data_IF_453763587865
#
_entry.id   IF_453763587865
#
_cell.length_a   1.000
_cell.length_b   1.000
_cell.length_c   1.000
_cell.angle_alpha   90.00
_cell.angle_beta   90.00
_cell.angle_gamma   90.00
#
_symmetry.space_group_name_H-M   'P 1'
#
loop_
_entity.id
_entity.type
_entity.pdbx_description
1 polymer ?
#
# COMPACT_ATOMS: atom_id res chain seq x y z
N UNK A 1 -38.34 21.90 20.37
CA UNK A 1 -37.36 22.03 21.41
C UNK A 1 -35.57 21.59 20.82
N UNK A 2 -34.94 22.50 20.99
CA UNK A 2 -33.27 22.04 21.11
C UNK A 2 -33.30 21.60 22.31
N UNK A 3 -32.42 20.03 22.12
CA UNK A 3 -31.34 19.70 23.06
C UNK A 3 -30.81 18.39 22.33
N UNK A 4 -29.81 18.39 21.72
CA UNK A 4 -28.69 17.41 22.34
C UNK A 4 -29.01 15.74 21.85
N UNK A 5 -28.55 15.76 20.42
CA UNK A 5 -28.80 14.10 20.24
C UNK A 5 -26.40 14.37 19.94
N UNK A 6 -26.33 13.80 21.19
CA UNK A 6 -24.81 14.01 21.55
C UNK A 6 -24.24 13.11 20.11
N UNK A 7 -22.92 13.39 19.72
CA UNK A 7 -22.30 12.83 18.62
C UNK A 7 -21.74 11.78 19.30
N UNK A 8 -21.71 10.74 19.10
CA UNK A 8 -20.68 9.36 19.92
C UNK A 8 -20.66 8.72 18.29
N UNK A 9 -19.49 9.60 18.50
CA UNK A 9 -18.57 9.15 17.26
C UNK A 9 -17.47 8.09 18.02
N UNK A 10 -17.61 7.05 18.45
CA UNK A 10 -16.74 6.09 19.53
C UNK A 10 -16.65 5.03 18.73
N UNK A 11 -16.93 4.57 17.56
CA UNK A 11 -17.07 3.10 17.31
C UNK A 11 -16.28 2.42 16.18
N UNK A 12 -15.01 2.53 16.29
CA UNK A 12 -14.09 1.13 15.76
C UNK A 12 -12.55 1.46 16.37
N UNK A 13 -12.64 1.94 17.63
CA UNK A 13 -11.24 1.84 18.28
C UNK A 13 -11.32 1.30 19.78
N UNK A 14 -11.93 -0.23 19.82
CA UNK A 14 -11.31 -0.92 21.10
C UNK A 14 -10.99 -2.40 20.47
N UNK A 15 -9.46 -2.22 20.80
CA UNK A 15 -8.82 -3.22 21.51
C UNK A 15 -7.38 -2.41 21.20
N UNK A 16 -6.35 -2.08 23.14
CA UNK A 16 -5.45 -2.00 22.87
C UNK A 16 -3.98 -3.04 23.22
N UNK A 17 -3.23 -3.02 22.34
CA UNK A 17 -2.10 -3.76 22.12
C UNK A 17 -1.37 -3.44 21.40
N UNK A 18 0.09 -2.43 21.86
CA UNK A 18 1.22 -2.11 21.99
C UNK A 18 2.16 -2.82 20.61
N UNK A 19 2.36 -2.31 19.83
CA UNK A 19 3.57 -1.29 19.42
C UNK A 19 2.79 -0.40 18.20
N UNK A 20 3.95 0.88 17.77
CA UNK A 20 4.07 0.83 16.21
C UNK A 20 3.54 0.35 14.65
N UNK A 21 3.12 0.55 13.79
CA UNK A 21 3.22 1.77 12.92
C UNK A 21 2.62 0.76 12.03
N UNK A 22 1.12 1.54 11.61
CA UNK A 22 1.02 1.56 10.63
C UNK A 22 -0.34 2.64 10.09
N UNK A 23 0.42 4.22 10.08
CA UNK A 23 0.00 5.29 9.83
C UNK A 23 -0.46 5.68 8.86
N UNK A 24 -0.41 4.82 7.67
CA UNK A 24 -0.61 5.52 6.31
C UNK A 24 -1.03 4.96 5.03
N UNK A 25 -2.19 4.04 5.79
CA UNK A 25 -2.82 3.65 4.26
C UNK A 25 -4.33 4.14 4.38
N UNK A 26 -4.36 5.30 3.79
CA UNK A 26 -5.96 5.60 3.22
C UNK A 26 -6.92 4.90 2.98
N UNK A 27 -7.93 5.15 3.62
CA UNK A 27 -9.18 4.66 3.02
C UNK A 27 -10.10 5.37 2.85
N UNK A 28 -11.34 4.97 1.97
CA UNK A 28 -12.25 5.42 2.39
C UNK A 28 -13.50 4.66 2.94
N UNK A 29 -13.82 5.16 3.72
CA UNK A 29 -15.11 3.83 4.38
C UNK A 29 -16.83 4.69 4.70
N UNK A 30 -17.95 4.14 4.39
CA UNK A 30 -18.89 4.00 4.56
C UNK A 30 -19.74 4.00 6.03
N UNK A 31 -19.97 4.93 7.31
CA UNK A 31 -20.74 4.50 8.07
C UNK A 31 -21.73 5.25 8.33
N UNK A 32 -22.73 4.69 8.92
CA UNK A 32 -24.26 5.36 9.37
C UNK A 32 -24.30 6.44 8.56
N UNK A 33 -24.35 5.94 7.11
CA UNK A 33 -24.49 6.97 6.06
C UNK A 33 -23.56 8.31 5.94
N UNK A 34 -22.56 8.01 6.61
CA UNK A 34 -21.39 9.10 6.75
C UNK A 34 -20.13 8.47 5.64
N UNK A 35 -19.90 9.46 4.59
CA UNK A 35 -18.39 8.90 3.94
C UNK A 35 -17.30 9.92 4.59
N UNK A 36 -16.29 9.06 5.34
CA UNK A 36 -15.47 9.44 5.90
C UNK A 36 -14.16 8.87 5.25
N UNK A 37 -12.88 9.67 5.25
CA UNK A 37 -11.70 9.90 4.62
C UNK A 37 -10.70 9.35 6.28
N UNK A 38 -10.40 8.13 5.95
CA UNK A 38 -9.28 7.93 7.24
C UNK A 38 -7.87 8.10 6.51
N UNK A 39 -7.06 8.70 7.35
CA UNK A 39 -5.74 9.22 6.74
C UNK A 39 -5.35 9.60 8.19
N UNK A 40 -3.73 9.33 8.23
CA UNK A 40 -2.82 9.52 9.29
C UNK A 40 -3.95 9.26 10.67
N UNK A 41 -4.71 8.65 10.95
CA UNK A 41 -6.10 8.21 12.07
C UNK A 41 -6.80 9.10 12.15
N UNK A 42 -6.71 10.06 11.35
CA UNK A 42 -7.78 11.19 11.27
C UNK A 42 -9.19 10.82 10.54
N UNK A 43 -10.51 10.91 10.97
CA UNK A 43 -11.38 10.68 10.41
C UNK A 43 -11.97 11.99 9.96
N UNK A 44 -12.03 12.35 8.36
CA UNK A 44 -12.22 13.41 7.69
C UNK A 44 -13.86 13.13 7.21
N UNK A 45 -14.52 14.00 7.43
CA UNK A 45 -16.03 13.70 6.45
C UNK A 45 -15.60 14.22 5.37
N UNK A 46 -16.01 13.02 4.52
CA UNK A 46 -15.74 13.61 2.63
C UNK A 46 -17.15 15.26 2.48
N UNK A 47 -16.68 16.20 2.69
CA UNK A 47 -17.32 17.14 1.80
C UNK A 47 -17.20 17.56 0.06
N UNK A 48 -16.40 17.15 -0.36
CA UNK A 48 -16.42 17.09 -1.81
C UNK A 48 -15.75 16.05 -2.43
N UNK A 49 -16.26 15.45 -3.65
CA UNK A 49 -15.45 14.10 -3.74
C UNK A 49 -13.69 14.12 -4.03
N UNK A 50 -13.01 12.50 -3.47
CA UNK A 50 -12.45 12.36 -4.33
C UNK A 50 -11.54 11.59 -5.31
N UNK A 51 -10.61 11.86 -6.02
CA UNK A 51 -10.45 10.95 -6.49
C UNK A 51 -8.98 10.28 -5.90
N UNK A 52 -9.69 8.86 -6.28
CA UNK A 52 -8.27 8.01 -5.71
C UNK A 52 -7.34 7.68 -6.67
N UNK A 53 -6.25 7.30 -6.37
CA UNK A 53 -4.71 6.54 -7.23
C UNK A 53 -5.15 5.93 -8.40
N UNK A 54 -5.79 5.10 -8.52
CA UNK A 54 -6.66 4.22 -9.86
C UNK A 54 -7.43 5.22 -10.53
N UNK A 55 -7.81 6.10 -10.49
CA UNK A 55 -9.00 6.84 -11.26
C UNK A 55 -10.15 7.07 -10.66
N UNK A 56 -10.30 6.16 -9.87
CA UNK A 56 -11.88 5.50 -9.39
C UNK A 56 -12.39 6.94 -8.41
N UNK A 57 -13.54 7.57 -8.48
CA UNK A 57 -14.03 9.33 -8.43
C UNK A 57 -15.16 8.05 -7.03
N UNK A 58 -14.98 8.95 -5.64
CA UNK A 58 -15.58 8.66 -4.96
C UNK A 58 -16.56 9.79 -4.13
N UNK A 59 -17.71 9.79 -4.20
CA UNK A 59 -18.76 10.91 -3.94
C UNK A 59 -19.12 10.78 -2.05
N UNK A 60 -19.22 12.08 -1.78
CA UNK A 60 -19.77 12.55 -0.34
C UNK A 60 -20.84 11.74 -0.17
N UNK A 61 -21.68 11.39 -0.87
CA UNK A 61 -22.86 10.41 -0.75
C UNK A 61 -23.15 8.63 -0.58
N UNK A 62 -21.60 8.18 -0.77
CA UNK A 62 -21.40 6.82 -1.13
C UNK A 62 -21.15 6.17 -2.08
N UNK A 63 -21.73 7.04 -3.32
CA UNK A 63 -21.68 7.04 -4.79
C UNK A 63 -19.76 6.32 -5.02
N UNK A 64 -19.61 5.87 -6.15
CA UNK A 64 -18.57 5.46 -6.41
C UNK A 64 -18.24 5.76 -8.00
N UNK A 65 -17.73 6.60 -8.87
CA UNK A 65 -17.59 6.22 -10.25
C UNK A 65 -15.99 5.60 -10.54
N UNK A 66 -16.01 3.79 -11.35
CA UNK A 66 -14.88 3.23 -11.22
C UNK A 66 -14.36 3.84 -12.57
N UNK A 67 -12.41 4.15 -12.52
CA UNK A 67 -11.92 4.45 -13.73
C UNK A 67 -12.63 4.25 -15.22
N UNK A 68 -13.42 3.26 -15.27
CA UNK A 68 -14.14 2.33 -16.75
C UNK A 68 -15.33 3.14 -16.38
N UNK A 69 -15.40 3.82 -16.02
CA UNK A 69 -17.37 4.97 -15.88
C UNK A 69 -18.11 3.76 -15.15
N UNK A 70 -17.91 2.78 -14.65
CA UNK A 70 -19.03 1.79 -14.15
C UNK A 70 -19.12 2.72 -12.85
N UNK A 71 -20.46 2.38 -12.62
CA UNK A 71 -21.19 3.37 -10.94
C UNK A 71 -21.38 2.47 -10.13
N UNK A 72 -21.24 2.59 -8.54
CA UNK A 72 -21.64 1.36 -7.73
C UNK A 72 -21.76 2.97 -6.44
N UNK A 73 -22.38 1.96 -5.38
CA UNK A 73 -22.41 2.75 -3.96
C UNK A 73 -21.61 1.88 -3.07
N UNK A 74 -21.25 2.48 -2.06
CA UNK A 74 -20.15 1.82 -0.63
C UNK A 74 -21.73 1.38 -0.01
N UNK A 75 -21.70 0.08 0.71
CA UNK A 75 -22.09 0.00 1.45
C UNK A 75 -22.07 0.33 2.86
N UNK A 76 -22.95 0.29 3.93
CA UNK A 76 -22.23 0.72 5.15
C UNK A 76 -21.31 -0.46 5.96
N UNK A 77 -20.42 0.26 6.61
CA UNK A 77 -19.24 -0.84 7.15
C UNK A 77 -18.11 -1.19 5.72
N UNK A 78 -18.55 -1.03 4.92
CA UNK A 78 -17.51 -1.16 3.78
C UNK A 78 -16.33 0.02 3.16
N UNK A 79 -15.15 -0.84 2.76
CA UNK A 79 -14.49 0.24 3.04
C UNK A 79 -13.91 0.39 1.48
N UNK A 80 -13.19 0.97 0.71
CA UNK A 80 -12.06 1.33 -0.33
C UNK A 80 -10.85 2.18 -0.12
N UNK A 81 -9.92 1.52 -0.07
CA UNK A 81 -8.61 1.56 -0.50
C UNK A 81 -8.07 2.81 -1.41
N UNK A 82 -6.96 3.84 -1.29
CA UNK A 82 -6.50 4.06 -2.57
C UNK A 82 -6.40 4.09 -3.75
N UNK A 83 -5.91 2.71 -3.60
CA UNK A 83 -5.88 2.00 -5.21
C UNK A 83 -7.32 1.02 -5.40
N UNK A 84 -8.12 1.49 -5.32
CA UNK A 84 -9.51 1.15 -5.63
C UNK A 84 -10.09 -0.13 -5.04
N UNK A 85 -9.51 -0.67 -4.25
CA UNK A 85 -9.88 -2.14 -3.69
C UNK A 85 -10.75 -1.88 -2.92
N UNK A 86 -11.82 -2.48 -3.36
CA UNK A 86 -13.34 -2.11 -2.18
C UNK A 86 -13.06 -3.63 -1.36
N UNK A 87 -13.63 -3.46 0.19
CA UNK A 87 -13.26 -4.23 0.84
C UNK A 87 -14.94 -4.49 1.78
N UNK A 88 -15.56 -5.52 2.06
CA UNK A 88 -16.91 -5.77 2.26
C UNK A 88 -16.87 -5.06 4.04
N UNK A 89 -15.54 -4.92 4.75
CA UNK A 89 -15.66 -4.59 5.74
C UNK A 89 -14.13 -3.89 6.33
N UNK A 90 -13.90 -3.19 7.36
CA UNK A 90 -13.06 -2.92 8.18
C UNK A 90 -11.89 -4.32 8.29
N UNK A 91 -12.09 -5.14 9.02
CA UNK A 91 -11.84 -6.69 9.61
C UNK A 91 -11.54 -6.92 7.96
N UNK A 92 -11.65 -7.37 6.86
CA UNK A 92 -10.97 -7.71 5.29
C UNK A 92 -9.88 -6.96 5.20
N UNK A 93 -9.75 -5.29 4.79
CA UNK A 93 -9.05 -4.55 5.04
C UNK A 93 -7.87 -4.71 6.01
N UNK A 94 -8.12 -4.81 7.04
CA UNK A 94 -6.92 -4.95 8.15
C UNK A 94 -6.53 -6.47 8.11
N UNK A 95 -7.24 -7.45 8.06
CA UNK A 95 -6.32 -8.42 7.31
C UNK A 95 -5.58 -8.77 6.11
N UNK A 96 -5.81 -8.01 4.98
CA UNK A 96 -5.37 -7.82 3.74
C UNK A 96 -4.01 -7.07 3.98
N UNK A 97 -4.31 -6.05 4.77
CA UNK A 97 -2.83 -5.34 5.25
C UNK A 97 -1.86 -6.07 5.73
N UNK A 98 -2.15 -6.85 7.21
CA UNK A 98 -1.93 -7.69 7.78
C UNK A 98 -0.90 -8.60 6.91
N UNK A 99 -1.28 -8.98 5.72
CA UNK A 99 -0.62 -10.57 5.39
C UNK A 99 0.43 -9.96 4.16
N UNK A 100 0.15 -8.57 3.72
CA UNK A 100 1.42 -7.94 2.89
C UNK A 100 2.21 -7.79 3.70
N UNK A 101 2.19 -7.28 4.63
CA UNK A 101 2.90 -6.58 5.57
C UNK A 101 3.89 -7.75 6.69
N UNK A 102 3.50 -9.20 5.87
CA UNK A 102 3.69 -10.10 7.00
C UNK A 102 5.24 -10.52 6.68
N UNK A 103 6.22 -10.94 7.49
CA UNK A 103 7.26 -10.63 8.04
C UNK A 103 8.45 -9.43 7.23
N UNK A 104 7.93 -8.53 7.36
CA UNK A 104 8.59 -7.07 7.17
C UNK A 104 8.72 -6.60 8.87
N UNK A 105 9.66 -6.00 9.07
CA UNK A 105 9.91 -5.40 10.31
C UNK A 105 9.53 -4.31 10.29
N UNK A 106 8.90 -3.45 11.20
CA UNK A 106 8.26 -2.19 11.43
C UNK A 106 8.63 -0.98 10.45
N UNK A 107 10.02 -0.67 10.72
CA UNK A 107 10.75 0.36 10.00
C UNK A 107 10.77 0.13 8.45
N UNK A 108 10.71 -1.29 7.80
CA UNK A 108 10.61 -1.78 6.35
C UNK A 108 8.97 -1.13 5.85
N UNK A 109 8.53 -1.37 6.96
CA UNK A 109 6.52 -1.40 6.80
C UNK A 109 6.57 0.45 6.12
N UNK A 110 6.72 0.99 7.08
CA UNK A 110 7.49 2.63 7.17
C UNK A 110 7.97 2.82 6.25
N UNK A 111 9.33 2.60 5.79
CA UNK A 111 10.05 2.91 5.08
C UNK A 111 9.43 2.74 3.72
N UNK A 112 8.92 1.58 3.06
CA UNK A 112 8.35 1.58 2.17
C UNK A 112 6.45 2.10 2.11
N UNK A 113 6.09 2.54 2.92
CA UNK A 113 4.79 3.64 2.89
C UNK A 113 5.54 5.18 2.69
N UNK A 114 6.56 5.38 3.42
CA UNK A 114 7.56 6.81 2.79
C UNK A 114 7.86 7.14 1.30
N UNK A 115 8.08 6.00 0.82
CA UNK A 115 8.64 5.56 -0.29
C UNK A 115 7.55 5.10 -1.02
N UNK A 116 6.07 5.16 -1.26
CA UNK A 116 5.12 5.30 -1.85
C UNK A 116 5.35 6.29 -3.27
N UNK A 117 6.22 5.65 -4.47
CA UNK A 117 5.92 6.63 -5.75
C UNK A 117 5.88 5.74 -6.91
N UNK A 118 4.84 6.31 -7.56
CA UNK A 118 3.88 5.89 -9.04
C UNK A 118 4.17 7.50 -10.13
N UNK A 119 4.62 6.70 -10.96
CA UNK A 119 3.74 8.33 -12.15
C UNK A 119 2.76 6.98 -12.41
N UNK A 120 1.54 8.08 -13.04
CA UNK A 120 0.60 7.09 -13.41
C UNK A 120 -0.28 8.23 -14.65
N UNK A 121 -0.82 7.39 -15.43
CA UNK A 121 -1.58 7.98 -16.55
C UNK A 121 -3.06 7.99 -15.91
N UNK A 122 -4.17 9.21 -15.67
CA UNK A 122 -5.72 9.48 -15.40
C UNK A 122 -6.18 10.03 -16.48
N UNK A 123 -7.05 9.44 -16.80
CA UNK A 123 -7.59 10.00 -18.01
C UNK A 123 -7.03 11.24 -19.20
N UNK A 124 -5.54 10.70 -19.46
CA UNK A 124 -4.63 11.13 -20.48
C UNK A 124 -3.43 12.46 -19.87
N UNK A 125 -4.01 12.26 -18.68
CA UNK A 125 -2.97 13.43 -17.49
C UNK A 125 -1.98 12.58 -16.64
N UNK A 126 -0.54 12.37 -16.70
CA UNK A 126 0.47 12.06 -15.80
C UNK A 126 0.30 12.85 -14.57
N UNK A 127 0.28 12.07 -13.31
CA UNK A 127 -0.32 12.36 -11.79
C UNK A 127 1.41 11.64 -11.29
N UNK A 128 2.27 12.40 -10.63
CA UNK A 128 3.31 11.74 -9.61
C UNK A 128 2.20 11.67 -8.27
N UNK A 129 1.93 10.35 -8.48
CA UNK A 129 1.95 9.91 -7.19
C UNK A 129 3.10 9.90 -5.55
N UNK A 130 3.00 10.77 -4.72
CA UNK A 130 4.08 10.40 -3.89
C UNK A 130 3.58 10.40 -2.42
N UNK A 131 3.43 9.23 -1.80
CA UNK A 131 2.80 8.86 -0.84
C UNK A 131 1.17 9.23 -0.56
N UNK A 132 0.70 9.68 0.26
CA UNK A 132 -0.03 11.04 0.01
C UNK A 132 -0.35 12.19 -0.78
N UNK A 133 -0.08 12.42 -1.51
CA UNK A 133 0.43 13.28 -2.65
C UNK A 133 0.11 12.82 -4.11
N UNK A 134 -1.04 13.48 -4.62
CA UNK A 134 -1.18 12.99 -5.94
C UNK A 134 -0.62 14.71 -6.83
N UNK A 135 0.00 14.84 -7.76
CA UNK A 135 0.41 16.26 -8.27
C UNK A 135 0.56 15.65 -9.66
N UNK A 136 -0.16 17.05 -10.64
CA UNK A 136 -0.17 16.59 -12.34
C UNK A 136 1.30 16.75 -12.52
N UNK A 137 1.67 15.90 -12.79
CA UNK A 137 3.11 16.07 -13.92
C UNK A 137 2.99 17.00 -14.93
N UNK A 138 3.97 18.28 -14.54
CA UNK A 138 4.00 19.71 -15.13
C UNK A 138 5.39 19.71 -16.09
N UNK A 139 6.33 18.17 -15.78
CA UNK A 139 7.56 18.83 -16.54
C UNK A 139 7.80 17.52 -16.66
N UNK A 140 8.87 17.43 -17.31
CA UNK A 140 9.78 15.80 -17.79
C UNK A 140 10.36 15.53 -16.41
N UNK A 141 10.16 14.26 -16.22
CA UNK A 141 11.16 14.02 -15.02
C UNK A 141 11.65 12.48 -15.27
N UNK A 142 13.01 12.41 -14.67
CA UNK A 142 14.10 11.57 -14.89
C UNK A 142 13.79 10.67 -13.55
N UNK A 143 13.42 9.77 -13.64
CA UNK A 143 13.44 8.28 -12.98
C UNK A 143 14.83 7.78 -12.99
N UNK A 144 14.83 6.20 -12.23
CA UNK A 144 15.97 6.12 -11.95
C UNK A 144 16.43 5.25 -13.72
N UNK A 145 17.46 4.62 -13.49
CA UNK A 145 17.55 3.78 -14.60
C UNK A 145 17.41 4.20 -16.68
N UNK A 146 18.08 5.69 -16.17
CA UNK A 146 17.81 6.72 -17.55
C UNK A 146 16.25 6.42 -18.30
N UNK A 147 15.28 6.53 -17.21
CA UNK A 147 13.71 6.38 -18.04
C UNK A 147 13.20 7.96 -17.55
N UNK A 148 12.92 8.20 -19.05
CA UNK A 148 12.14 10.06 -18.75
C UNK A 148 10.91 9.72 -19.43
N UNK A 149 10.48 10.10 -18.61
CA UNK A 149 8.69 10.48 -18.76
C UNK A 149 8.56 12.50 -19.03
N UNK A 150 7.51 12.22 -19.81
CA UNK A 150 7.08 13.19 -20.36
C UNK A 150 5.64 13.46 -20.12
N UNK A 151 5.09 14.84 -19.39
CA UNK A 151 3.99 15.03 -19.10
C UNK A 151 2.61 14.79 -19.47
N UNK A 152 3.07 14.66 -21.31
CA UNK A 152 1.79 13.87 -22.22
C UNK A 152 1.62 12.36 -21.83
N UNK A 153 2.34 11.83 -21.56
CA UNK A 153 2.69 10.31 -21.15
C UNK A 153 3.45 9.42 -21.59
N UNK A 154 4.57 9.85 -22.80
CA UNK A 154 5.25 9.36 -23.45
C UNK A 154 6.28 8.86 -21.84
N UNK A 155 7.36 8.26 -22.60
CA UNK A 155 8.41 8.13 -21.92
C UNK A 155 9.81 7.39 -22.57
N UNK A 156 10.85 7.06 -22.04
CA UNK A 156 11.70 6.37 -22.86
C UNK A 156 12.23 5.15 -21.88
N UNK A 157 12.10 3.85 -22.17
CA UNK A 157 12.04 2.48 -21.12
C UNK A 157 13.66 2.88 -21.11
N UNK A 158 13.86 1.82 -20.32
CA UNK A 158 15.40 1.28 -20.45
C UNK A 158 15.97 0.99 -21.23
N UNK A 159 15.47 0.07 -22.56
CA UNK A 159 16.01 -0.03 -23.26
C UNK A 159 16.14 0.89 -24.70
N UNK A 160 15.62 2.36 -23.92
CA UNK A 160 15.94 3.58 -25.57
C UNK A 160 14.86 3.69 -26.09
N UNK A 161 13.52 2.99 -25.86
CA UNK A 161 12.50 2.96 -26.94
C UNK A 161 11.62 3.96 -26.20
N UNK A 162 11.24 4.52 -27.19
CA UNK A 162 9.75 5.81 -26.97
C UNK A 162 8.56 4.48 -26.72
N UNK A 163 7.82 4.82 -25.79
CA UNK A 163 6.79 4.21 -25.44
C UNK A 163 5.65 5.16 -24.62
N UNK A 164 4.40 4.69 -24.72
CA UNK A 164 3.47 5.63 -24.27
C UNK A 164 2.83 4.80 -22.90
N UNK A 165 2.56 5.77 -21.70
CA UNK A 165 1.97 4.85 -20.71
C UNK A 165 0.04 5.30 -21.22
N UNK A 166 -0.50 3.59 -21.40
CA UNK A 166 -2.13 4.03 -21.55
C UNK A 166 -2.59 4.10 -20.12
N UNK A 167 -3.93 4.74 -20.29
CA UNK A 167 -4.34 4.76 -19.29
C UNK A 167 -4.24 3.82 -18.28
N UNK A 168 -4.39 4.83 -16.70
CA UNK A 168 -4.15 3.60 -15.80
C UNK A 168 -2.59 2.82 -15.28
N UNK A 169 -2.04 2.88 -16.17
CA UNK A 169 -0.60 2.41 -16.65
C UNK A 169 -0.01 2.89 -15.57
N UNK A 170 1.20 2.32 -14.76
CA UNK A 170 1.70 3.13 -13.30
C UNK A 170 3.40 2.48 -13.41
N UNK A 171 4.03 3.58 -13.91
CA UNK A 171 5.37 3.50 -13.93
C UNK A 171 6.03 3.72 -12.01
N UNK A 172 7.09 2.57 -11.75
CA UNK A 172 7.53 3.17 -9.82
C UNK A 172 8.86 3.69 -10.13
N UNK A 173 9.68 4.46 -9.34
CA UNK A 173 10.75 5.08 -9.38
C UNK A 173 12.15 4.23 -10.13
N UNK A 174 11.68 3.24 -10.59
CA UNK A 174 12.78 2.17 -11.24
C UNK A 174 12.46 2.66 -12.73
N UNK A 175 11.01 2.98 -13.14
CA UNK A 175 11.07 3.08 -14.52
C UNK A 175 10.19 1.85 -14.76
N UNK A 176 9.89 0.94 -13.82
CA UNK A 176 9.12 -0.30 -13.99
C UNK A 176 7.51 -0.05 -14.22
N UNK A 177 7.09 -0.65 -14.88
CA UNK A 177 5.38 -0.27 -15.69
C UNK A 177 5.24 -1.38 -15.47
N UNK A 178 3.80 -1.26 -14.59
CA UNK A 178 2.46 -2.10 -14.36
C UNK A 178 1.53 -1.74 -14.94
N UNK A 179 0.29 -2.56 -14.95
CA UNK A 179 -1.04 -2.28 -15.66
C UNK A 179 -1.86 -1.59 -14.49
N UNK A 180 -1.66 -1.71 -13.16
CA UNK A 180 -2.30 -0.58 -12.05
C UNK A 180 -1.59 -0.71 -10.72
N UNK A 181 -1.42 -0.04 -9.71
CA UNK A 181 -0.98 0.49 -8.66
C UNK A 181 -1.55 -1.23 -8.09
N UNK A 182 -2.69 -1.36 -8.08
CA UNK A 182 -2.70 -2.80 -7.54
C UNK A 182 -2.12 -3.85 -7.84
N UNK A 183 -1.80 -4.23 -9.10
CA UNK A 183 -0.92 -5.53 -9.79
C UNK A 183 0.69 -4.57 -9.66
N UNK A 184 0.95 -3.31 -9.15
CA UNK A 184 2.31 -2.95 -8.34
C UNK A 184 2.34 -3.14 -6.94
N UNK A 185 1.41 -2.73 -6.37
CA UNK A 185 1.94 -3.75 -4.58
C UNK A 185 1.57 -4.94 -4.24
N UNK A 186 0.98 -5.66 -5.41
CA UNK A 186 0.86 -7.73 -5.43
C UNK A 186 2.07 -7.71 -5.48
N UNK A 187 3.05 -7.05 -6.34
CA UNK A 187 4.60 -7.62 -6.88
C UNK A 187 5.13 -7.45 -5.78
N UNK A 188 5.10 -5.77 -5.23
CA UNK A 188 6.34 -5.86 -3.87
C UNK A 188 5.93 -6.45 -2.80
N UNK A 189 4.18 -6.68 -2.21
CA UNK A 189 4.07 -7.74 -1.02
C UNK A 189 4.83 -9.28 -1.52
N UNK A 190 4.53 -9.75 -2.99
CA UNK A 190 5.41 -11.35 -3.21
C UNK A 190 6.64 -10.83 -3.39
N UNK A 191 7.16 -10.14 -3.46
CA UNK A 191 8.51 -9.98 -3.73
C UNK A 191 9.45 -9.90 -1.66
N UNK A 192 8.65 -9.02 -1.07
CA UNK A 192 8.86 -8.98 0.26
C UNK A 192 9.10 -11.05 1.26
N UNK A 193 7.72 -10.97 0.70
CA UNK A 193 7.46 -12.75 1.36
C UNK A 193 8.92 -13.77 0.64
N UNK A 194 9.18 -13.40 -0.60
CA UNK A 194 9.82 -14.29 -1.19
C UNK A 194 11.51 -14.01 -0.43
N UNK A 195 11.50 -12.83 -0.58
CA UNK A 195 12.74 -12.64 -0.12
C UNK A 195 13.31 -12.98 1.53
N UNK A 196 12.04 -12.59 2.52
CA UNK A 196 12.32 -13.71 3.71
C UNK A 196 12.75 -15.22 3.96
N UNK A 197 11.50 -15.79 2.99
CA UNK A 197 11.68 -17.32 3.11
C UNK A 197 13.14 -17.37 2.25
N UNK A 198 14.14 -17.42 1.36
CA UNK A 198 15.33 -17.23 0.99
C UNK A 198 16.31 -17.03 2.42
N UNK A 199 15.75 -15.80 3.32
CA UNK A 199 16.63 -15.76 4.50
C UNK A 199 16.20 -16.56 5.65
N UNK A 200 15.47 -17.36 5.80
CA UNK A 200 15.02 -18.23 7.03
C UNK A 200 15.48 -19.54 6.43
N UNK A 201 15.58 -19.53 4.78
CA UNK A 201 16.75 -20.94 4.35
C UNK A 201 18.39 -20.80 4.78
N UNK A 202 18.28 -19.87 4.63
CA UNK A 202 19.99 -19.76 4.76
C UNK A 202 19.73 -19.75 6.77
N UNK A 203 19.61 -19.27 7.18
CA UNK A 203 19.56 -19.52 8.72
C UNK A 203 19.47 -20.90 8.95
N UNK A 204 18.86 -21.90 8.47
CA UNK A 204 18.11 -23.18 9.03
C UNK A 204 19.89 -23.60 8.33
N UNK A 205 20.36 -23.65 7.23
CA UNK A 205 20.93 -24.01 6.75
C UNK A 205 22.76 -23.85 8.02
N UNK A 206 22.72 -23.01 8.23
CA UNK A 206 23.96 -22.56 9.01
C UNK A 206 24.06 -23.43 10.37
N UNK A 207 22.58 -23.66 10.99
CA UNK A 207 22.66 -24.17 12.42
C UNK A 207 22.98 -25.91 12.21
N UNK A 208 23.52 -26.34 11.04
CA UNK A 208 24.08 -28.00 11.46
C UNK A 208 25.22 -27.86 11.02
N UNK A 209 26.36 -27.72 11.61
CA UNK A 209 27.43 -27.74 11.90
C UNK A 209 28.42 -27.61 12.85
N UNK A 210 28.12 -27.94 14.13
CA UNK A 210 28.72 -28.16 15.24
C UNK A 210 29.67 -30.02 15.51
N UNK A 211 30.36 -29.72 14.77
CA UNK A 211 31.43 -31.26 15.23
C UNK A 211 31.13 -31.32 16.88
N UNK A 212 30.66 -32.46 17.25
CA UNK A 212 30.74 -32.72 18.36
C UNK A 212 32.66 -33.72 18.75
N UNK A 213 33.34 -32.94 19.45
CA UNK A 213 34.60 -33.04 19.86
C UNK A 213 34.55 -34.46 21.00
N UNK A 214 34.50 -35.07 20.83
CA UNK A 214 34.27 -36.75 21.56
C UNK A 214 35.61 -36.35 22.34
N UNK A 215 35.38 -36.39 23.96
CA UNK A 215 36.27 -36.05 25.24
C UNK A 215 36.76 -37.25 24.96
N UNK A 216 38.11 -38.23 25.35
CA UNK A 216 37.79 -39.49 25.84
C UNK A 216 38.55 -39.01 27.30
N UNK A 217 38.22 -39.46 28.07
CA UNK A 217 38.11 -39.23 29.34
C UNK A 217 39.36 -40.67 30.24
N UNK A 218 40.69 -40.01 30.59
CA UNK A 218 41.51 -40.75 30.97
C UNK A 218 41.08 -40.91 32.39
N UNK A 219 41.05 -42.26 32.92
CA UNK A 219 40.77 -42.58 34.19
C UNK A 219 42.57 -42.12 34.84
N UNK A 220 42.76 -41.29 35.83
CA UNK A 220 43.46 -41.51 36.79
C UNK A 220 43.61 -42.40 38.32
N UNK A 221 44.31 -43.28 38.57
CA UNK A 221 44.53 -43.94 39.59
C UNK A 221 45.63 -43.38 40.92
N UNK A 222 44.94 -43.41 41.98
CA UNK A 222 45.59 -43.26 42.88
C UNK A 222 44.38 -43.13 44.82
N UNK A 223 44.91 -43.79 45.44
CA UNK A 223 45.76 -44.79 45.63
C UNK A 223 45.25 -45.43 46.45
#
# INVERSE_FOLDING_TARGET
>A
MKKLAMFLIFIVLGTLGLVAQDKDRDRIILVDGDVLQIRDRDQIRLKDKITLNDGTIVNPDGTYITKDKDRFRLRDGSCIDMDGILYRNEYQYQYKIKNENKGLAEAQIQERTQNRYHIMNIDGQLYQIKNQAQNKLKQQLKLNNRVVVNPDGSYTNRDGQQVHLRDGEVLNMDGQMFKNTYMHRKMVAQKNMNANKTMTQKKVQTKVSIPVQKKNMKKGSGN
#
